data_IF_255581523823
#
_entry.id   IF_255581523823
#
_cell.length_a   1.000
_cell.length_b   1.000
_cell.length_c   1.000
_cell.angle_alpha   90.00
_cell.angle_beta   90.00
_cell.angle_gamma   90.00
#
_symmetry.space_group_name_H-M   'P 1'
#
loop_
_entity.id
_entity.type
_entity.pdbx_description
1 polymer ?
#
# COMPACT_ATOMS: atom_id res chain seq x y z
N UNK A 1 -9.23 20.80 5.67
CA UNK A 1 -10.11 20.21 6.33
C UNK A 1 -10.14 18.30 6.08
N UNK A 2 -10.52 17.27 6.63
CA UNK A 2 -10.30 16.09 6.36
C UNK A 2 -11.41 15.89 7.79
N UNK A 3 -12.39 16.07 7.29
CA UNK A 3 -13.77 16.08 8.36
C UNK A 3 -14.48 14.40 8.42
N UNK A 4 -13.82 13.59 7.88
CA UNK A 4 -13.95 12.10 8.41
C UNK A 4 -12.98 11.28 7.67
N UNK A 5 -11.74 11.11 8.16
CA UNK A 5 -10.53 10.04 7.57
C UNK A 5 -11.33 8.93 8.57
N UNK A 6 -11.20 7.68 7.69
CA UNK A 6 -11.03 6.53 8.35
C UNK A 6 -9.60 6.30 9.32
N UNK A 7 -9.54 5.46 10.18
CA UNK A 7 -8.34 5.27 11.20
C UNK A 7 -7.31 4.94 10.16
N UNK A 8 -7.50 3.91 8.98
CA UNK A 8 -6.86 3.44 8.43
C UNK A 8 -5.93 5.09 7.57
N UNK A 9 -6.70 5.96 6.93
CA UNK A 9 -6.37 7.04 6.28
C UNK A 9 -5.55 7.88 7.00
N UNK A 10 -5.43 7.98 8.07
CA UNK A 10 -4.87 8.83 9.45
C UNK A 10 -3.62 8.11 9.51
N UNK A 11 -3.56 6.74 9.49
CA UNK A 11 -2.25 5.93 9.80
C UNK A 11 -1.56 6.51 8.50
N UNK A 12 -2.33 5.84 7.05
CA UNK A 12 -1.08 6.39 6.29
C UNK A 12 -0.63 7.86 5.93
N UNK A 13 -1.21 8.60 6.48
CA UNK A 13 -0.91 10.28 6.28
C UNK A 13 0.39 10.49 7.62
N UNK A 14 0.58 9.48 8.26
CA UNK A 14 1.25 9.53 8.83
C UNK A 14 2.91 9.02 8.88
N UNK A 15 2.77 8.16 7.72
CA UNK A 15 3.56 7.60 6.71
C UNK A 15 4.61 8.68 6.16
N UNK A 16 5.52 9.03 6.72
CA UNK A 16 6.38 10.39 5.73
C UNK A 16 6.64 9.98 4.34
N UNK A 17 5.82 10.49 3.03
CA UNK A 17 5.71 10.00 1.83
C UNK A 17 7.29 10.17 1.43
N UNK A 18 7.94 11.11 1.28
CA UNK A 18 9.52 11.22 0.89
C UNK A 18 10.22 10.76 1.44
N UNK A 19 10.37 10.61 2.89
CA UNK A 19 11.17 9.66 3.03
C UNK A 19 10.82 8.18 2.25
N UNK A 20 9.87 7.59 2.74
CA UNK A 20 9.51 6.45 1.96
C UNK A 20 10.03 6.25 0.71
N UNK A 21 9.37 7.34 -0.20
CA UNK A 21 9.99 7.71 -1.85
C UNK A 21 11.69 7.05 -1.62
N UNK A 22 12.14 8.35 -0.90
CA UNK A 22 13.85 8.02 -0.41
C UNK A 22 14.02 6.64 -0.41
N UNK A 23 13.26 5.85 0.58
CA UNK A 23 14.26 4.42 0.42
C UNK A 23 13.76 3.23 -0.90
N UNK A 24 12.32 3.59 -1.18
CA UNK A 24 12.21 3.30 -2.24
C UNK A 24 12.95 3.40 -3.62
N UNK A 25 13.53 4.61 -3.83
CA UNK A 25 15.08 4.59 -4.62
C UNK A 25 16.13 4.21 -4.37
N UNK A 26 16.54 3.96 -2.79
CA UNK A 26 17.57 3.44 -2.49
C UNK A 26 17.64 2.17 -2.79
N UNK A 27 16.76 1.41 -2.81
CA UNK A 27 16.68 0.24 -3.02
C UNK A 27 15.82 -0.69 -3.68
N UNK A 28 15.75 0.33 -5.39
CA UNK A 28 15.43 0.24 -6.23
C UNK A 28 14.05 -0.61 -6.82
N UNK A 29 13.07 -0.19 -5.29
CA UNK A 29 12.01 -1.43 -5.27
C UNK A 29 11.02 -0.95 -6.51
N UNK A 30 10.70 0.05 -6.87
CA UNK A 30 9.70 -0.02 -8.08
C UNK A 30 10.98 -0.03 -9.79
N UNK A 31 11.85 -0.88 -9.58
CA UNK A 31 12.47 -1.28 -10.90
C UNK A 31 11.78 -2.09 -12.23
N UNK A 32 10.59 -2.69 -11.43
CA UNK A 32 9.14 -3.55 -12.44
C UNK A 32 8.01 -3.17 -11.88
N UNK A 33 7.78 -1.56 -11.16
CA UNK A 33 6.53 -1.68 -11.05
C UNK A 33 5.85 -1.16 -12.27
N UNK A 34 5.20 -1.74 -12.84
CA UNK A 34 4.55 -1.38 -13.88
C UNK A 34 2.83 -1.17 -13.20
N UNK A 35 2.46 -0.30 -12.91
CA UNK A 35 1.64 0.49 -12.59
C UNK A 35 0.93 0.05 -10.92
N UNK A 36 1.84 -1.14 -10.20
CA UNK A 36 1.32 -1.18 -8.94
C UNK A 36 2.82 -0.87 -8.22
N UNK A 37 2.92 0.61 -7.72
CA UNK A 37 4.02 0.83 -6.98
C UNK A 37 3.91 -0.09 -5.43
N UNK A 38 5.01 0.34 -4.92
CA UNK A 38 5.59 0.07 -3.50
C UNK A 38 4.98 0.93 -2.48
N UNK A 39 4.02 1.67 -2.97
CA UNK A 39 3.12 2.85 -1.61
C UNK A 39 1.98 2.09 -2.02
N UNK A 40 1.48 1.23 -3.06
CA UNK A 40 0.38 0.67 -3.29
C UNK A 40 0.28 -0.76 -2.19
N UNK A 41 1.82 -1.41 -2.66
CA UNK A 41 1.65 -2.44 -1.88
C UNK A 41 1.71 -2.51 0.06
N UNK A 42 2.74 -1.48 0.14
CA UNK A 42 2.40 -0.86 1.29
C UNK A 42 1.41 -0.59 2.35
N UNK A 43 0.64 0.25 1.80
CA UNK A 43 -0.80 0.49 1.98
C UNK A 43 -1.59 -0.56 2.26
N UNK A 44 -1.03 -1.97 0.95
CA UNK A 44 -2.34 -3.23 1.12
C UNK A 44 -2.32 -4.15 2.35
N UNK A 45 -0.57 -3.99 2.45
CA UNK A 45 0.09 -4.85 3.61
C UNK A 45 -0.73 -4.11 4.98
N UNK A 46 -0.68 -3.27 4.91
CA UNK A 46 -1.31 -1.89 6.27
C UNK A 46 -2.22 -2.38 6.43
N UNK A 47 -3.24 -2.38 5.72
CA UNK A 47 -5.13 -3.13 5.94
C UNK A 47 -5.40 -4.09 6.05
N UNK A 48 -4.25 -5.26 5.56
CA UNK A 48 -4.43 -6.41 5.93
C UNK A 48 -4.40 -6.81 7.60
N UNK A 49 -3.29 -6.09 8.03
CA UNK A 49 -3.15 -6.02 9.42
C UNK A 49 -4.46 -5.41 10.22
N UNK A 50 -4.69 -4.11 10.11
CA UNK A 50 -6.22 -3.76 10.23
C UNK A 50 -7.09 -4.40 10.42
N UNK A 51 -7.32 -4.87 9.08
CA UNK A 51 -8.32 -5.73 8.66
C UNK A 51 -8.75 -6.88 9.13
N UNK A 52 -7.41 -7.49 9.75
CA UNK A 52 -7.23 -9.08 9.93
C UNK A 52 -7.70 -9.72 8.65
N UNK A 53 -7.17 -8.72 7.59
CA UNK A 53 -7.44 -10.05 6.45
C UNK A 53 -6.14 -10.93 5.84
N UNK A 54 -7.16 -12.01 6.09
CA UNK A 54 -5.72 -13.32 5.82
C UNK A 54 -5.83 -14.34 4.50
N UNK A 55 -6.38 -13.42 3.34
CA UNK A 55 -6.76 -13.58 2.37
C UNK A 55 -6.17 -12.67 1.56
N UNK A 56 -5.18 -12.57 0.13
CA UNK A 56 -5.03 -11.74 -1.01
C UNK A 56 -6.50 -11.18 -1.48
N UNK A 57 -7.46 -11.87 -1.66
CA UNK A 57 -8.52 -11.92 -1.57
C UNK A 57 -9.58 -10.56 -1.25
N UNK A 58 -9.55 -11.24 0.25
CA UNK A 58 -10.05 -9.99 0.98
C UNK A 58 -9.32 -8.64 0.96
N UNK A 59 -7.96 -8.72 1.10
CA UNK A 59 -7.03 -7.59 0.84
C UNK A 59 -7.48 -6.69 -0.58
N UNK A 60 -7.54 -7.24 -1.45
CA UNK A 60 -8.11 -6.73 -2.72
C UNK A 60 -9.02 -6.04 -2.86
N UNK A 61 -9.97 -6.92 -2.44
CA UNK A 61 -11.58 -6.62 -2.44
C UNK A 61 -12.17 -5.63 -1.20
N UNK A 62 -11.48 -5.56 -0.25
CA UNK A 62 -11.45 -4.16 0.60
C UNK A 62 -11.43 -3.03 0.78
N UNK A 63 -10.09 -2.80 0.03
CA UNK A 63 -9.12 -1.88 -0.72
C UNK A 63 -9.94 -1.27 -1.83
N UNK A 64 -10.58 -2.27 -2.78
CA UNK A 64 -11.48 -1.93 -3.97
C UNK A 64 -12.99 -1.28 -3.36
N UNK A 65 -13.42 -1.55 -2.24
CA UNK A 65 -14.54 -0.73 -1.41
C UNK A 65 -14.02 0.82 -0.77
N UNK A 66 -12.60 0.70 -0.57
CA UNK A 66 -12.16 2.14 0.15
C UNK A 66 -11.78 3.31 -1.31
N UNK A 67 -11.59 2.76 -2.61
CA UNK A 67 -10.33 3.18 -3.50
C UNK A 67 -11.12 4.15 -3.44
N UNK A 68 -12.20 4.85 -3.69
CA UNK A 68 -12.51 5.93 -3.99
C UNK A 68 -11.94 7.36 -2.74
N UNK A 69 -12.02 7.23 -1.55
CA UNK A 69 -11.26 7.39 -0.49
C UNK A 69 -9.73 7.46 -0.68
N UNK A 70 -9.09 6.40 -1.51
CA UNK A 70 -7.36 6.36 -1.44
C UNK A 70 -7.00 7.18 -2.53
N UNK A 71 -7.78 7.81 -3.44
CA UNK A 71 -7.04 8.22 -4.59
C UNK A 71 -6.37 9.01 -4.18
N UNK A 72 -7.01 10.40 -3.13
CA UNK A 72 -5.84 11.41 -2.81
C UNK A 72 -5.29 11.21 -1.78
N UNK A 73 -4.65 9.45 -1.91
CA UNK A 73 -3.38 9.26 -0.79
C UNK A 73 -2.69 8.50 -1.78
N UNK A 74 -3.34 8.84 -3.18
CA UNK A 74 -1.91 8.14 -4.14
C UNK A 74 -1.48 6.96 -4.39
N UNK A 75 -3.25 6.73 -4.40
CA UNK A 75 -3.79 4.99 -4.74
C UNK A 75 -4.59 5.08 -5.79
N UNK A 76 -3.75 5.15 -7.47
CA UNK A 76 -4.97 5.42 -8.18
C UNK A 76 -5.66 4.27 -8.89
N UNK A 77 -5.32 2.94 -8.70
CA UNK A 77 -5.40 1.41 -9.15
C UNK A 77 -5.89 0.88 -7.76
N UNK A 78 -6.85 -0.19 -8.00
CA UNK A 78 -7.01 -1.28 -6.84
C UNK A 78 -6.05 -2.26 -7.35
N UNK A 79 -5.85 -2.77 -5.83
CA UNK A 79 -4.11 -4.03 -6.51
C UNK A 79 -5.24 -5.26 -6.44
N UNK A 80 -4.44 -6.31 -7.87
CA UNK A 80 -5.04 -7.04 -8.21
C UNK A 80 -4.18 -7.83 -7.19
N UNK A 81 -5.03 -9.11 -7.62
CA UNK A 81 -4.05 -10.43 -6.43
C UNK A 81 -2.68 -10.81 -7.03
N UNK A 82 -2.56 -10.97 -8.05
CA UNK A 82 -1.51 -11.21 -9.08
C UNK A 82 -0.09 -10.45 -9.00
N UNK A 83 -0.39 -8.85 -8.74
CA UNK A 83 0.24 -8.23 -8.78
C UNK A 83 0.69 -7.53 -7.05
N UNK A 84 0.28 -8.04 -6.01
CA UNK A 84 0.30 -8.01 -4.84
C UNK A 84 0.97 -9.35 -4.27
N UNK A 85 0.52 -10.57 -4.97
CA UNK A 85 1.60 -11.72 -4.96
C UNK A 85 2.83 -11.53 -5.23
N UNK A 86 2.92 -11.34 -7.01
CA UNK A 86 4.37 -11.14 -7.58
C UNK A 86 5.05 -10.06 -6.29
N UNK A 87 4.95 -8.36 -5.99
CA UNK A 87 5.39 -7.97 -5.18
C UNK A 87 5.77 -8.41 -4.25
N UNK A 88 4.68 -9.20 -3.37
CA UNK A 88 4.99 -10.16 -1.96
C UNK A 88 6.33 -10.72 -2.07
N UNK A 89 6.06 -11.31 -3.18
CA UNK A 89 7.31 -12.72 -3.55
C UNK A 89 8.72 -12.07 -3.80
N UNK A 90 8.99 -10.81 -4.53
CA UNK A 90 9.71 -10.39 -5.29
C UNK A 90 10.42 -8.91 -4.71
N UNK A 91 9.69 -8.27 -4.04
CA UNK A 91 10.47 -7.07 -3.33
C UNK A 91 10.66 -7.33 -1.70
N UNK A 92 11.66 -6.99 -1.42
CA UNK A 92 12.36 -7.17 0.03
C UNK A 92 11.51 -6.72 0.99
N UNK A 93 11.23 -7.57 2.25
CA UNK A 93 10.12 -7.32 3.07
C UNK A 93 10.91 -6.38 3.67
N UNK A 94 11.86 -5.65 3.79
CA UNK A 94 12.89 -4.81 4.37
C UNK A 94 12.68 -3.29 3.90
N UNK A 95 11.34 -3.09 2.65
CA UNK A 95 11.27 -1.52 2.24
C UNK A 95 9.82 -1.52 3.01
N UNK A 96 9.04 -2.78 3.79
CA UNK A 96 7.70 -2.55 3.95
C UNK A 96 7.53 -2.65 5.87
N UNK A 97 8.83 -2.98 6.83
CA UNK A 97 9.58 -3.51 8.06
C UNK A 97 9.62 -2.24 8.48
N UNK A 98 9.11 -1.32 9.28
CA UNK A 98 9.23 -0.06 10.11
C UNK A 98 9.81 -0.75 11.14
N UNK A 99 10.88 -0.63 11.53
CA UNK A 99 11.88 -0.36 12.91
C UNK A 99 11.13 0.97 13.45
#
# INVERSE_FOLDING_TARGET
MIRSASLFSQLLQQIPRNEFARLVRKHRGERHAKGFTCWTQLTAMLFSQLAQADSLREICNGLACCLGKLVHLGIDRKPTKSNLSYANAHRPADLTRHR
#
